data_IF_440205275809
#
_entry.id   IF_440205275809
#
_cell.length_a   1.000
_cell.length_b   1.000
_cell.length_c   1.000
_cell.angle_alpha   90.00
_cell.angle_beta   90.00
_cell.angle_gamma   90.00
#
_symmetry.space_group_name_H-M   'P 1'
#
loop_
_entity.id
_entity.type
_entity.pdbx_description
1 polymer ?
#
# COMPACT_ATOMS: atom_id res chain seq x y z
N UNK A 1 -4.03 -64.64 23.71
CA UNK A 1 -3.89 -63.50 22.78
C UNK A 1 -4.70 -62.95 22.90
N UNK A 2 -4.69 -61.63 22.94
CA UNK A 2 -6.00 -60.44 23.49
C UNK A 2 -6.09 -60.23 21.70
N UNK A 3 -7.52 -60.38 21.56
CA UNK A 3 -8.19 -59.18 20.39
C UNK A 3 -7.48 -58.18 20.23
N UNK A 4 -6.44 -57.70 19.10
CA UNK A 4 -6.12 -56.48 18.33
C UNK A 4 -7.21 -55.96 17.57
N UNK A 5 -8.18 -56.53 16.91
CA UNK A 5 -8.80 -56.47 15.62
C UNK A 5 -9.73 -55.30 15.51
N UNK A 6 -10.00 -54.88 17.13
CA UNK A 6 -10.82 -53.88 17.82
C UNK A 6 -10.40 -52.68 17.79
N UNK A 7 -9.00 -52.36 17.58
CA UNK A 7 -8.64 -50.97 18.20
C UNK A 7 -7.89 -50.32 17.24
N UNK A 8 -7.53 -50.88 15.99
CA UNK A 8 -6.45 -50.57 14.79
C UNK A 8 -7.59 -49.26 14.32
N UNK A 9 -8.91 -49.74 13.58
CA UNK A 9 -9.46 -49.19 13.29
C UNK A 9 -10.18 -47.72 13.98
N UNK A 10 -10.29 -47.62 15.17
CA UNK A 10 -10.60 -46.35 15.77
C UNK A 10 -8.74 -45.29 15.64
N UNK A 11 -7.71 -46.04 16.31
CA UNK A 11 -6.49 -45.50 15.92
C UNK A 11 -6.46 -45.06 14.69
N UNK A 12 -6.39 -45.72 13.41
CA UNK A 12 -6.04 -45.21 12.53
C UNK A 12 -6.82 -44.12 11.56
N UNK A 13 -8.35 -44.10 12.39
CA UNK A 13 -9.36 -43.47 12.00
C UNK A 13 -8.71 -41.92 12.94
N UNK A 14 -8.59 -42.00 13.71
CA UNK A 14 -7.81 -40.65 14.61
C UNK A 14 -6.51 -39.78 14.62
N UNK A 15 -5.74 -40.87 13.81
CA UNK A 15 -4.77 -40.61 13.19
C UNK A 15 -4.85 -39.72 12.08
N UNK A 16 -5.46 -40.31 10.92
CA UNK A 16 -6.10 -40.07 9.75
C UNK A 16 -6.68 -38.18 9.56
N UNK A 17 -7.53 -38.34 10.73
CA UNK A 17 -8.45 -37.14 11.31
C UNK A 17 -7.56 -35.99 11.63
N UNK A 18 -6.63 -36.34 12.61
CA UNK A 18 -5.81 -35.29 12.54
C UNK A 18 -4.14 -35.01 11.47
N UNK A 19 -3.92 -36.42 10.98
CA UNK A 19 -3.37 -35.69 9.15
C UNK A 19 -4.16 -34.96 8.66
N UNK A 20 -5.34 -35.07 8.04
CA UNK A 20 -5.91 -34.15 7.77
C UNK A 20 -6.37 -32.91 8.25
N UNK A 21 -6.23 -32.65 9.45
CA UNK A 21 -6.39 -31.30 10.35
C UNK A 21 -5.00 -30.47 10.35
N UNK A 22 -4.29 -31.40 10.17
CA UNK A 22 -2.59 -30.70 9.93
C UNK A 22 -2.37 -30.24 8.22
N UNK A 23 -2.94 -30.93 7.68
CA UNK A 23 -2.48 -30.56 5.91
C UNK A 23 -3.65 -29.44 5.88
N UNK A 24 -4.99 -29.37 6.65
CA UNK A 24 -5.90 -28.55 6.33
C UNK A 24 -5.38 -27.29 6.93
N UNK A 25 -4.96 -26.75 8.48
CA UNK A 25 -4.00 -25.76 8.72
C UNK A 25 -3.04 -25.36 8.19
N UNK A 26 -2.27 -25.98 6.99
CA UNK A 26 -0.98 -25.77 6.34
C UNK A 26 -1.86 -25.41 5.15
N UNK A 27 -2.81 -25.24 4.41
CA UNK A 27 -3.02 -25.30 3.46
C UNK A 27 -3.53 -23.65 3.89
N UNK A 28 -4.55 -23.61 4.82
CA UNK A 28 -4.99 -21.87 5.29
C UNK A 28 -4.00 -21.10 5.89
N UNK A 29 -2.74 -21.74 6.17
CA UNK A 29 -1.72 -20.62 6.55
C UNK A 29 -0.62 -19.79 5.30
N UNK A 30 -0.37 -21.51 4.50
CA UNK A 30 -0.06 -20.84 3.17
C UNK A 30 -1.35 -19.71 2.32
N UNK A 31 -2.20 -20.06 2.45
CA UNK A 31 -2.78 -19.23 1.46
C UNK A 31 -3.04 -17.68 2.23
N UNK A 32 -2.83 -17.40 3.24
CA UNK A 32 -3.09 -16.50 4.27
C UNK A 32 -1.34 -15.55 4.06
N UNK A 33 -0.80 -16.46 4.02
CA UNK A 33 1.28 -16.00 3.43
C UNK A 33 1.10 -15.47 2.07
N UNK A 34 0.38 -16.26 1.08
CA UNK A 34 0.36 -16.12 -0.50
C UNK A 34 -0.01 -14.70 -0.31
N UNK A 35 -1.14 -14.38 0.42
CA UNK A 35 -1.93 -12.86 0.54
C UNK A 35 -1.39 -11.70 1.34
N UNK A 36 -1.04 -12.55 2.00
CA UNK A 36 -0.05 -11.07 3.15
C UNK A 36 0.80 -10.52 1.80
N UNK A 37 1.61 -11.58 0.96
CA UNK A 37 2.69 -11.69 0.54
C UNK A 37 2.31 -10.32 -1.01
N UNK A 38 1.21 -10.68 -1.12
CA UNK A 38 0.41 -10.15 -2.42
C UNK A 38 0.18 -8.58 -1.71
N UNK A 39 -0.40 -8.02 -0.74
CA UNK A 39 -1.03 -6.96 0.10
C UNK A 39 0.36 -5.95 0.42
N UNK A 40 1.46 -7.04 0.48
CA UNK A 40 3.08 -6.25 0.80
C UNK A 40 3.26 -5.84 -0.50
N UNK A 41 2.98 -6.66 -1.95
CA UNK A 41 3.50 -6.48 -3.20
C UNK A 41 3.01 -4.83 -3.38
N UNK A 42 1.99 -5.00 -3.43
CA UNK A 42 0.92 -4.06 -4.18
C UNK A 42 1.26 -2.57 -3.06
N UNK A 43 0.97 -2.67 -1.58
CA UNK A 43 0.93 -1.67 -0.82
C UNK A 43 2.55 -1.07 -1.53
N UNK A 44 3.74 -1.76 -1.56
CA UNK A 44 5.03 -1.23 -1.93
C UNK A 44 5.16 -0.68 -3.26
N UNK A 45 4.20 -1.16 -4.69
CA UNK A 45 4.21 -0.35 -5.78
C UNK A 45 3.71 1.12 -5.62
N UNK A 46 2.03 1.07 -4.85
CA UNK A 46 1.81 2.19 -4.51
C UNK A 46 2.58 3.25 -3.65
N UNK A 47 3.49 2.84 -2.44
CA UNK A 47 4.39 3.50 -2.11
C UNK A 47 5.76 3.96 -2.77
N UNK A 48 6.02 3.24 -3.84
CA UNK A 48 7.00 4.10 -4.98
C UNK A 48 6.28 5.00 -6.07
N UNK A 49 4.92 4.63 -6.31
CA UNK A 49 4.60 5.85 -7.31
C UNK A 49 4.18 6.93 -6.48
N UNK A 50 3.67 6.89 -4.88
CA UNK A 50 3.98 8.24 -4.57
C UNK A 50 5.19 8.87 -3.90
N UNK A 51 6.19 8.42 -4.12
CA UNK A 51 7.76 8.79 -4.30
C UNK A 51 7.85 9.44 -5.02
N UNK A 52 7.37 8.68 -6.12
CA UNK A 52 8.20 9.24 -7.43
C UNK A 52 7.37 10.87 -7.87
N UNK A 53 5.71 10.57 -7.61
CA UNK A 53 5.04 11.39 -7.72
C UNK A 53 5.00 12.73 -6.80
N UNK A 54 5.66 12.61 -5.52
CA UNK A 54 6.26 13.66 -4.69
C UNK A 54 7.35 14.63 -4.81
N UNK A 55 8.45 13.75 -5.37
CA UNK A 55 9.50 14.38 -6.52
C UNK A 55 9.29 15.20 -7.71
N UNK A 56 8.60 14.90 -8.61
CA UNK A 56 7.90 15.61 -9.54
C UNK A 56 6.45 17.05 -8.69
N UNK A 57 6.11 16.78 -7.92
CA UNK A 57 5.25 17.79 -7.50
C UNK A 57 6.16 18.94 -6.44
N UNK A 58 7.12 18.21 -5.83
CA UNK A 58 8.38 19.29 -5.78
C UNK A 58 9.45 20.20 -6.76
N UNK A 59 9.66 19.52 -7.94
CA UNK A 59 9.79 20.14 -8.89
C UNK A 59 9.04 21.55 -9.80
N UNK A 60 8.02 20.73 -9.88
CA UNK A 60 6.63 22.04 -10.10
C UNK A 60 6.75 23.22 -9.29
N UNK A 61 6.54 22.61 -7.93
CA UNK A 61 6.35 23.69 -6.84
C UNK A 61 7.49 24.34 -7.35
N UNK A 62 8.87 24.36 -6.61
CA UNK A 62 9.72 24.82 -7.21
C UNK A 62 9.53 25.73 -8.18
N UNK A 63 9.15 25.77 -9.51
CA UNK A 63 8.90 26.08 -10.68
C UNK A 63 8.13 26.86 -10.62
N UNK A 64 6.91 27.02 -10.11
CA UNK A 64 5.57 27.93 -9.83
C UNK A 64 4.84 28.72 -8.97
N UNK A 65 5.36 28.11 -7.56
CA UNK A 65 5.41 28.90 -6.64
C UNK A 65 5.07 29.98 -6.13
N UNK A 66 5.98 30.58 -6.80
CA UNK A 66 6.41 31.99 -6.65
C UNK A 66 5.21 32.77 -7.51
N UNK A 67 4.48 31.93 -8.52
CA UNK A 67 3.72 32.91 -9.19
C UNK A 67 2.12 32.14 -9.30
N UNK A 68 1.77 31.05 -8.80
CA UNK A 68 0.36 30.06 -9.03
C UNK A 68 -0.27 29.72 -7.43
N UNK A 69 -0.91 30.14 -6.88
CA UNK A 69 -1.70 30.15 -5.86
C UNK A 69 -2.49 28.70 -5.57
N UNK A 70 -2.69 28.15 -6.90
CA UNK A 70 -3.27 26.91 -7.01
C UNK A 70 -3.25 26.13 -8.58
N UNK A 71 -2.92 25.22 -8.10
CA UNK A 71 -2.24 24.27 -9.63
C UNK A 71 -2.89 23.10 -9.89
N UNK A 72 -3.02 21.95 -11.21
CA UNK A 72 -3.55 20.50 -10.41
C UNK A 72 -2.25 20.28 -11.99
N UNK A 73 -1.99 19.03 -11.71
CA UNK A 73 -1.50 18.12 -12.37
C UNK A 73 -1.89 16.67 -12.41
N UNK A 74 -1.40 15.95 -13.58
CA UNK A 74 -1.55 14.44 -13.68
C UNK A 74 -0.55 14.21 -14.17
N UNK A 75 0.22 13.27 -13.56
CA UNK A 75 1.69 12.20 -13.82
C UNK A 75 0.84 10.85 -14.15
N UNK A 76 1.63 10.10 -15.24
CA UNK A 76 1.40 8.86 -16.09
C UNK A 76 2.82 8.11 -15.54
N UNK A 77 2.52 6.95 -14.83
CA UNK A 77 4.30 6.58 -14.81
C UNK A 77 3.73 5.08 -15.30
N UNK A 78 4.65 4.27 -15.78
CA UNK A 78 4.29 2.97 -15.95
C UNK A 78 3.71 1.79 -15.14
N UNK A 79 3.60 2.22 -14.27
CA UNK A 79 2.95 1.38 -12.54
C UNK A 79 1.89 2.05 -12.09
N UNK A 80 1.39 3.34 -12.68
CA UNK A 80 0.06 4.13 -11.87
C UNK A 80 0.31 5.12 -12.77
N UNK A 81 -1.39 6.00 -12.22
CA UNK A 81 -1.32 7.33 -12.38
C UNK A 81 -1.28 8.12 -10.91
N UNK A 82 -0.70 9.33 -11.10
CA UNK A 82 -0.68 10.30 -9.77
C UNK A 82 -1.81 11.28 -10.53
N UNK A 83 -2.42 12.04 -9.81
CA UNK A 83 -3.16 13.19 -9.65
C UNK A 83 -2.68 14.34 -8.51
N UNK A 84 -2.32 15.34 -8.87
CA UNK A 84 -1.84 16.23 -7.33
C UNK A 84 -2.99 17.51 -7.83
N UNK A 85 -3.08 18.27 -6.50
CA UNK A 85 -3.40 19.37 -6.46
C UNK A 85 -3.09 19.63 -5.31
N UNK A 86 -2.25 21.13 -5.46
CA UNK A 86 -1.44 22.03 -4.56
C UNK A 86 -2.30 23.18 -4.76
N UNK A 87 -2.19 24.08 -3.24
CA UNK A 87 -2.53 25.35 -2.89
C UNK A 87 -1.39 26.10 -2.03
N UNK A 88 -1.01 27.13 -2.12
CA UNK A 88 -0.27 28.12 -1.60
C UNK A 88 -1.10 28.78 -0.69
N UNK A 89 -1.02 28.03 0.89
CA UNK A 89 -1.16 27.94 2.28
C UNK A 89 -0.90 29.82 2.86
N UNK A 90 0.28 29.95 2.72
CA UNK A 90 1.35 31.31 3.22
C UNK A 90 2.37 31.20 2.14
N UNK A 91 2.96 32.54 2.38
CA UNK A 91 3.88 32.68 1.81
C UNK A 91 5.28 32.28 1.36
N UNK A 92 5.50 31.36 2.34
CA UNK A 92 6.06 29.62 3.16
C UNK A 92 6.01 28.59 3.06
N UNK A 93 4.44 28.35 2.61
CA UNK A 93 4.21 26.97 2.28
C UNK A 93 2.91 27.18 1.36
N UNK A 94 3.03 25.45 1.16
CA UNK A 94 2.02 24.95 -0.23
C UNK A 94 1.53 23.93 0.59
N UNK A 95 0.08 23.48 0.18
CA UNK A 95 -0.24 22.68 0.66
C UNK A 95 -0.65 21.26 -0.19
N UNK A 96 -0.22 20.25 -0.20
CA UNK A 96 -0.78 19.18 -1.64
C UNK A 96 -1.34 18.05 -0.98
N UNK A 97 -2.11 18.13 -2.39
CA UNK A 97 -3.22 16.82 -2.27
C UNK A 97 -2.91 15.59 -3.37
N UNK A 98 -2.17 14.66 -2.70
CA UNK A 98 -1.98 13.94 -4.12
C UNK A 98 -2.81 12.49 -3.90
N UNK A 99 -3.11 12.01 -5.13
CA UNK A 99 -4.09 10.84 -4.77
C UNK A 99 -3.18 10.12 -6.02
N UNK A 100 -2.70 9.08 -5.91
CA UNK A 100 -1.95 7.59 -6.87
C UNK A 100 -2.76 6.62 -6.97
N UNK A 101 -2.81 6.12 -8.06
CA UNK A 101 -3.72 4.65 -8.37
C UNK A 101 -2.35 4.32 -9.27
N UNK A 102 -2.03 3.10 -8.58
CA UNK A 102 -1.46 1.57 -8.99
C UNK A 102 -1.92 1.49 -10.01
N UNK A 103 -1.51 0.19 -11.10
CA UNK A 103 -1.75 -0.35 -12.14
C UNK A 103 -2.54 -1.97 -11.49
N UNK A 104 -2.15 -2.13 -10.18
CA UNK A 104 -2.82 -2.99 -9.29
C UNK A 104 -3.93 -2.86 -8.77
N UNK A 105 -4.62 -1.69 -8.87
CA UNK A 105 -5.89 -1.18 -8.73
C UNK A 105 -5.92 -0.22 -7.31
N UNK A 106 -4.76 -0.51 -6.39
CA UNK A 106 -4.65 -0.06 -4.92
C UNK A 106 -4.64 1.30 -5.37
N UNK A 107 -5.42 2.45 -4.49
CA UNK A 107 -5.50 3.76 -4.47
C UNK A 107 -4.96 4.02 -3.37
N UNK A 108 -4.19 5.38 -3.06
CA UNK A 108 -3.52 5.87 -2.09
C UNK A 108 -3.52 7.36 -1.81
N UNK A 109 -4.43 7.79 -0.85
CA UNK A 109 -4.37 9.44 -1.34
C UNK A 109 -3.68 10.12 0.11
N UNK A 110 -2.74 10.95 -0.49
CA UNK A 110 -1.90 11.63 0.72
C UNK A 110 -2.05 13.16 0.61
N UNK A 111 -2.09 13.62 1.86
CA UNK A 111 -1.89 15.07 1.82
C UNK A 111 -0.57 15.76 2.40
N UNK A 112 -0.23 16.44 2.23
CA UNK A 112 1.34 17.72 2.73
C UNK A 112 1.74 18.30 2.34
N UNK A 113 2.24 18.71 3.24
CA UNK A 113 2.31 20.64 3.35
C UNK A 113 4.02 20.82 3.10
N UNK A 114 4.19 21.54 2.40
CA UNK A 114 6.08 21.76 1.92
C UNK A 114 5.96 22.89 2.45
N UNK A 115 7.66 23.36 2.57
CA UNK A 115 7.90 24.28 3.22
C UNK A 115 8.81 24.92 2.21
N UNK A 116 8.55 26.32 1.57
CA UNK A 116 9.32 27.12 0.76
C UNK A 116 10.54 28.32 1.74
N UNK A 117 11.80 28.13 0.90
CA UNK A 117 12.64 27.62 -0.18
C UNK A 117 12.79 26.03 -0.22
N UNK A 118 12.74 25.78 1.19
CA UNK A 118 13.45 24.71 1.15
C UNK A 118 13.08 23.13 0.69
N UNK A 119 11.73 22.97 0.25
CA UNK A 119 11.19 22.37 -0.68
C UNK A 119 10.90 21.17 0.96
N UNK A 120 11.01 20.78 1.65
CA UNK A 120 10.62 20.16 3.10
C UNK A 120 9.41 20.17 3.24
N UNK A 121 9.08 18.81 3.13
CA UNK A 121 7.92 18.54 3.54
C UNK A 121 7.74 18.37 5.48
N UNK A 122 6.81 19.43 5.69
CA UNK A 122 6.76 19.75 7.26
C UNK A 122 5.31 19.24 7.93
N UNK A 123 4.71 18.09 7.28
CA UNK A 123 3.35 17.63 7.75
C UNK A 123 3.14 16.53 6.70
N UNK A 124 2.74 15.56 6.87
CA UNK A 124 2.07 14.46 6.08
C UNK A 124 0.57 13.66 6.76
N UNK A 125 -0.36 13.27 6.08
CA UNK A 125 -1.34 13.01 6.19
C UNK A 125 -1.29 12.04 5.55
N UNK A 126 -1.61 10.70 5.69
CA UNK A 126 -2.52 9.16 4.77
C UNK A 126 -3.76 9.59 5.03
N UNK A 127 -4.35 9.26 4.02
CA UNK A 127 -5.59 8.65 4.26
C UNK A 127 -6.03 7.90 3.32
N UNK A 128 -5.89 6.39 4.05
CA UNK A 128 -6.25 5.38 4.30
C UNK A 128 -8.01 5.16 3.94
N UNK A 129 -7.62 4.97 2.51
CA UNK A 129 -9.65 5.08 2.08
C UNK A 129 -9.98 3.82 2.48
#
# INVERSE_FOLDING_TARGET
MGRQDGVIFPLVAVVALLLAFFMTNAALLYEAEQQAAHAVRQAAEADELVQMAVFDVKEQIAATAAVTTKQEGKWTYPRGEAVCRWQKETEASVRVFLTVRSAAGLQRTVAFTVALPSLDITEWTEQNG
#
